data_IF_668765899507
#
_entry.id   IF_668765899507
#
_cell.length_a   1.000
_cell.length_b   1.000
_cell.length_c   1.000
_cell.angle_alpha   90.00
_cell.angle_beta   90.00
_cell.angle_gamma   90.00
#
_symmetry.space_group_name_H-M   'P 1'
#
loop_
_entity.id
_entity.type
_entity.pdbx_description
1 polymer ?
#
# COMPACT_ATOMS: atom_id res chain seq x y z
N UNK A 1 11.67 -14.83 -2.63
CA UNK A 1 10.74 -13.39 -3.19
C UNK A 1 9.35 -13.60 -2.38
N UNK A 2 8.73 -12.80 -2.47
CA UNK A 2 7.73 -12.49 -1.86
C UNK A 2 6.63 -12.88 -2.48
N UNK A 3 6.83 -12.34 -4.00
CA UNK A 3 6.18 -12.11 -4.91
C UNK A 3 5.63 -13.55 -6.07
N UNK A 4 6.41 -14.69 -6.06
CA UNK A 4 5.79 -15.52 -6.21
C UNK A 4 4.50 -16.36 -5.65
N UNK A 5 4.45 -15.99 -4.27
CA UNK A 5 2.72 -16.28 -4.10
C UNK A 5 1.81 -15.45 -4.82
N UNK A 6 1.87 -14.08 -5.30
CA UNK A 6 0.66 -13.54 -5.67
C UNK A 6 0.72 -14.23 -7.30
N UNK A 7 1.96 -14.47 -7.93
CA UNK A 7 1.84 -15.31 -9.43
C UNK A 7 1.20 -16.05 -9.05
N UNK A 8 1.08 -17.46 -8.19
CA UNK A 8 0.17 -18.81 -8.05
C UNK A 8 -0.83 -18.42 -7.78
N UNK A 9 -1.22 -17.24 -7.27
CA UNK A 9 -2.49 -17.32 -6.15
C UNK A 9 -3.39 -16.18 -6.40
N UNK A 10 -3.11 -15.51 -7.56
CA UNK A 10 -3.54 -13.96 -7.72
C UNK A 10 -4.95 -14.05 -8.04
N UNK A 11 -6.25 -15.28 -8.50
CA UNK A 11 -7.42 -15.11 -8.63
C UNK A 11 -7.92 -15.24 -7.03
N UNK A 12 -7.43 -16.35 -6.09
CA UNK A 12 -7.80 -16.46 -4.32
C UNK A 12 -7.19 -15.33 -4.03
N UNK A 13 -6.48 -14.39 -4.56
CA UNK A 13 -6.22 -12.51 -4.48
C UNK A 13 -7.11 -11.37 -4.22
N UNK A 14 -7.74 -11.93 -5.15
CA UNK A 14 -8.19 -10.72 -5.63
C UNK A 14 -10.14 -11.20 -5.52
N UNK A 15 -10.69 -12.39 -5.54
CA UNK A 15 -11.37 -12.38 -5.07
C UNK A 15 -11.87 -12.27 -3.56
N UNK A 16 -10.83 -11.93 -2.56
CA UNK A 16 -10.91 -11.94 -1.68
C UNK A 16 -11.50 -10.42 -1.43
N UNK A 17 -11.57 -9.34 -1.93
CA UNK A 17 -12.23 -7.82 -2.15
C UNK A 17 -13.80 -8.14 -2.52
N UNK A 18 -13.94 -8.96 -3.03
CA UNK A 18 -15.53 -9.57 -3.26
C UNK A 18 -16.23 -9.85 -2.47
N UNK A 19 -15.70 -10.04 -1.30
CA UNK A 19 -16.59 -10.75 0.46
C UNK A 19 -17.09 -10.03 0.72
N UNK A 20 -18.23 -10.10 0.95
CA UNK A 20 -18.65 -8.72 2.18
C UNK A 20 -17.71 -7.99 3.03
N UNK A 21 -17.19 -8.82 3.66
CA UNK A 21 -15.64 -8.57 4.31
C UNK A 21 -14.90 -7.80 3.86
N UNK A 22 -14.53 -8.63 3.46
CA UNK A 22 -13.40 -7.85 2.35
C UNK A 22 -13.83 -6.22 1.54
N UNK A 23 -14.90 -6.43 0.98
CA UNK A 23 -15.17 -5.05 0.36
C UNK A 23 -15.26 -3.82 1.51
N UNK A 24 -15.93 -4.54 2.46
CA UNK A 24 -16.14 -3.15 3.84
C UNK A 24 -14.85 -2.80 4.60
N UNK A 25 -13.82 -3.33 4.53
CA UNK A 25 -12.12 -3.67 5.31
C UNK A 25 -11.67 -2.46 3.62
N UNK A 26 -11.72 -3.13 2.25
CA UNK A 26 -11.39 -2.38 1.06
C UNK A 26 -12.08 -0.63 1.04
N UNK A 27 -13.41 -0.58 1.10
CA UNK A 27 -14.13 0.70 1.20
C UNK A 27 -13.28 1.74 2.60
N UNK A 28 -13.08 0.92 3.28
CA UNK A 28 -12.42 1.99 4.41
C UNK A 28 -11.09 2.18 3.94
N UNK A 29 -9.93 1.00 3.77
CA UNK A 29 -8.64 1.50 3.36
C UNK A 29 -8.78 2.37 2.42
N UNK A 30 -9.16 2.75 0.98
CA UNK A 30 -9.78 3.37 0.00
C UNK A 30 -10.00 5.00 0.43
N UNK A 31 -10.68 5.12 1.30
CA UNK A 31 -11.42 6.04 2.32
C UNK A 31 -10.62 6.66 2.77
N UNK A 32 -9.72 6.04 3.68
CA UNK A 32 -8.49 6.59 4.40
C UNK A 32 -7.29 6.79 3.18
N UNK A 33 -6.78 6.43 2.37
CA UNK A 33 -6.06 6.92 1.04
C UNK A 33 -6.19 8.19 0.42
N UNK A 34 -7.52 7.89 0.45
CA UNK A 34 -8.57 9.21 -0.75
C UNK A 34 -8.09 10.42 0.43
N UNK A 35 -8.36 10.31 1.31
CA UNK A 35 -8.26 11.66 1.85
C UNK A 35 -7.24 12.30 1.95
N UNK A 36 -6.16 11.43 1.88
CA UNK A 36 -4.59 11.95 1.54
C UNK A 36 -4.37 12.79 0.58
N UNK A 37 -4.85 11.95 -1.37
CA UNK A 37 -4.18 12.10 -2.41
C UNK A 37 -4.54 13.60 -2.58
N UNK A 38 -4.03 13.96 -3.50
CA UNK A 38 -4.33 15.21 -4.09
C UNK A 38 -5.17 15.12 -5.33
N UNK A 39 -6.03 16.20 -5.94
CA UNK A 39 -6.95 15.82 -6.90
C UNK A 39 -6.81 15.48 -8.37
N UNK A 40 -5.29 15.81 -8.59
CA UNK A 40 -4.30 15.43 -9.91
C UNK A 40 -3.77 14.68 -9.39
N UNK A 41 -4.21 12.88 -10.06
CA UNK A 41 -3.24 12.24 -10.02
C UNK A 41 -2.40 11.17 -11.51
N UNK A 42 -2.36 12.57 -12.36
CA UNK A 42 -1.56 12.02 -13.44
C UNK A 42 -0.17 11.74 -13.66
N UNK A 43 0.09 12.17 -13.17
CA UNK A 43 1.69 12.54 -12.83
C UNK A 43 1.48 10.78 -11.52
N UNK A 44 1.16 10.01 -10.99
CA UNK A 44 0.97 9.32 -10.11
C UNK A 44 1.50 7.39 -10.33
N UNK A 45 2.00 6.71 -9.92
CA UNK A 45 2.07 5.48 -9.67
C UNK A 45 1.70 4.90 -8.57
N UNK A 46 0.94 3.40 -8.92
CA UNK A 46 1.15 2.56 -7.37
C UNK A 46 2.38 1.87 -7.67
N UNK A 47 2.62 1.64 -7.06
CA UNK A 47 4.20 0.26 -6.71
C UNK A 47 3.46 -0.84 -6.25
N UNK A 48 3.28 -1.99 -6.64
CA UNK A 48 2.86 -3.23 -6.16
C UNK A 48 1.30 -3.07 -6.07
N UNK A 49 1.12 -2.65 -7.63
CA UNK A 49 -0.39 -2.72 -8.13
C UNK A 49 -1.55 -3.59 -7.51
N UNK A 50 -0.69 -4.51 -7.92
CA UNK A 50 -1.30 -6.22 -7.59
C UNK A 50 -2.27 -6.47 -8.86
N UNK A 51 -3.25 -6.25 -8.36
CA UNK A 51 -4.90 -6.75 -9.61
C UNK A 51 -5.03 -5.64 -9.47
N UNK A 52 -4.90 -4.08 -9.28
CA UNK A 52 -5.30 -2.70 -9.85
C UNK A 52 -6.45 -2.30 -8.97
N UNK A 53 -6.92 -2.91 -8.08
CA UNK A 53 -7.93 -2.78 -7.24
C UNK A 53 -7.98 -0.94 -6.63
N UNK A 54 -6.68 -0.71 -5.99
CA UNK A 54 -6.95 0.55 -5.60
C UNK A 54 -6.27 1.73 -6.73
N UNK A 55 -5.97 1.70 -7.21
CA UNK A 55 -5.43 2.58 -8.84
C UNK A 55 -6.40 2.69 -9.47
N UNK A 56 -7.65 1.76 -9.51
CA UNK A 56 -8.44 1.99 -10.45
C UNK A 56 -9.59 2.69 -9.66
N UNK A 57 -9.92 2.33 -8.19
CA UNK A 57 -11.06 3.58 -7.71
C UNK A 57 -10.36 4.81 -6.88
N UNK A 58 -8.96 4.89 -6.69
CA UNK A 58 -8.37 6.17 -6.62
C UNK A 58 -8.04 7.25 -7.77
N UNK A 59 -8.24 6.45 -8.84
CA UNK A 59 -7.80 7.30 -10.12
C UNK A 59 -6.63 7.26 -10.45
N UNK A 60 -5.15 6.22 -9.84
CA UNK A 60 -4.19 6.37 -10.12
C UNK A 60 -3.70 5.97 -11.34
N UNK A 61 -2.84 6.42 -12.44
CA UNK A 61 -3.56 6.05 -14.15
C UNK A 61 -2.11 4.73 -14.27
N UNK A 62 -0.92 4.46 -13.73
CA UNK A 62 -0.57 3.75 -14.12
C UNK A 62 0.38 2.89 -12.42
N UNK A 63 0.66 1.53 -13.06
CA UNK A 63 1.02 0.43 -11.50
C UNK A 63 2.30 -0.03 -12.15
N UNK A 64 2.93 -0.44 -11.25
CA UNK A 64 4.39 -1.38 -11.05
C UNK A 64 4.16 -2.40 -10.58
N UNK A 65 4.46 -3.57 -10.61
CA UNK A 65 4.07 -5.21 -9.77
C UNK A 65 5.04 -6.21 -10.52
N UNK A 66 5.48 -6.97 -9.85
CA UNK A 66 6.69 -8.37 -10.57
C UNK A 66 5.97 -9.19 -10.88
N UNK A 67 4.53 -9.53 -10.48
CA UNK A 67 3.55 -11.14 -10.95
C UNK A 67 3.01 -10.23 -11.91
N UNK A 68 3.74 -11.36 -12.83
CA UNK A 68 2.16 -10.88 -14.60
C UNK A 68 1.08 -11.29 -14.46
N UNK A 69 0.85 -12.67 -13.92
CA UNK A 69 -0.97 -12.65 -13.32
C UNK A 69 -1.58 -12.08 -12.74
N UNK A 70 -0.79 -10.79 -11.70
CA UNK A 70 -1.98 -9.71 -10.94
C UNK A 70 -1.74 -8.74 -12.33
N UNK A 71 -0.82 -8.13 -12.70
CA UNK A 71 -0.11 -7.41 -13.92
C UNK A 71 -1.56 -6.89 -14.77
N UNK A 72 -1.68 -8.85 -15.69
CA UNK A 72 -3.21 -8.72 -16.25
C UNK A 72 -4.50 -8.46 -15.58
N UNK A 73 -4.87 -8.91 -15.03
CA UNK A 73 -6.00 -8.24 -13.84
C UNK A 73 -6.17 -6.53 -13.62
N UNK A 74 -5.03 -5.95 -13.27
CA UNK A 74 -4.90 -4.43 -13.34
C UNK A 74 -5.21 -3.83 -14.94
N UNK A 75 -4.49 -4.87 -16.12
CA UNK A 75 -5.12 -4.17 -17.09
C UNK A 75 -6.14 -4.15 -17.43
N UNK A 76 -6.92 -5.22 -17.34
CA UNK A 76 -8.68 -5.63 -17.02
C UNK A 76 -9.23 -4.67 -16.26
N UNK A 77 -8.85 -3.68 -15.59
CA UNK A 77 -9.08 -2.47 -14.58
C UNK A 77 -8.96 -1.42 -15.54
N UNK A 78 -7.92 -1.24 -16.44
CA UNK A 78 -8.03 -0.31 -16.96
C UNK A 78 -6.39 0.86 -16.47
N UNK A 79 -5.82 -0.16 -16.06
CA UNK A 79 -4.70 0.72 -15.82
C UNK A 79 -3.40 0.16 -16.45
N UNK A 80 -2.34 1.24 -16.77
CA UNK A 80 -1.21 0.96 -17.56
C UNK A 80 -0.35 0.78 -16.62
N UNK A 81 0.15 -0.84 -16.91
CA UNK A 81 1.30 -1.31 -16.07
C UNK A 81 2.34 -1.64 -16.93
N UNK A 82 3.33 -1.50 -16.22
CA UNK A 82 4.72 -2.29 -16.02
C UNK A 82 5.20 -3.47 -15.52
N UNK A 83 5.65 -4.43 -15.55
CA UNK A 83 6.00 -5.51 -14.81
C UNK A 83 7.49 -4.71 -14.17
N UNK A 84 7.77 -4.76 -12.94
CA UNK A 84 8.97 -4.22 -12.08
C UNK A 84 9.08 -4.39 -11.05
N UNK A 85 9.85 -3.89 -9.92
CA UNK A 85 10.23 -4.02 -8.47
C UNK A 85 9.97 -2.45 -7.97
N UNK A 86 10.03 -2.86 -6.54
CA UNK A 86 10.00 -1.25 -5.96
C UNK A 86 11.25 -0.97 -5.81
N UNK A 87 12.59 -2.11 -5.78
CA UNK A 87 13.44 -1.84 -5.90
C UNK A 87 14.25 -0.79 -6.68
N UNK A 88 13.63 -1.48 -7.89
CA UNK A 88 14.22 -0.58 -9.20
C UNK A 88 13.11 -0.44 -9.90
N UNK A 89 12.88 0.76 -9.92
CA UNK A 89 11.63 1.60 -10.81
C UNK A 89 11.91 1.84 -12.38
N UNK A 90 11.39 1.72 -13.47
CA UNK A 90 11.65 1.76 -14.67
C UNK A 90 11.31 3.49 -15.42
N UNK A 91 11.90 4.00 -14.23
CA UNK A 91 11.25 5.69 -14.24
C UNK A 91 12.39 6.50 -14.13
N UNK A 92 12.82 7.68 -15.01
CA UNK A 92 14.06 8.70 -14.61
C UNK A 92 14.12 9.53 -13.67
N UNK A 93 14.74 9.55 -13.16
CA UNK A 93 15.15 10.39 -11.97
C UNK A 93 14.28 11.66 -11.88
N UNK A 94 13.98 12.20 -10.81
CA UNK A 94 12.61 13.47 -10.79
C UNK A 94 11.74 13.63 -11.71
N UNK A 95 10.85 12.28 -12.26
CA UNK A 95 9.87 11.96 -13.32
C UNK A 95 8.34 12.37 -12.77
N UNK A 96 8.32 11.61 -11.46
CA UNK A 96 7.05 11.31 -11.02
C UNK A 96 6.55 12.24 -9.91
N UNK A 97 5.09 12.81 -9.90
CA UNK A 97 4.61 13.67 -8.62
C UNK A 97 4.54 13.38 -7.60
N UNK A 98 4.21 11.54 -7.50
CA UNK A 98 3.36 10.89 -6.37
C UNK A 98 3.57 9.58 -6.17
N UNK A 99 3.65 8.60 -5.94
CA UNK A 99 3.88 7.33 -5.61
C UNK A 99 2.94 7.38 -4.52
N UNK A 100 1.69 6.07 -4.86
CA UNK A 100 0.88 5.16 -3.93
C UNK A 100 1.68 3.99 -3.44
N UNK A 101 1.98 3.07 -2.31
CA UNK A 101 2.33 2.04 -1.92
C UNK A 101 1.05 1.40 -0.39
N UNK A 102 0.04 0.87 -1.30
CA UNK A 102 -1.41 0.06 -0.66
C UNK A 102 -0.68 -0.89 -0.31
N UNK A 103 -0.95 -1.44 1.05
CA UNK A 103 -0.82 -2.76 1.50
C UNK A 103 0.32 -3.42 0.92
N UNK A 104 1.59 -2.85 0.27
CA UNK A 104 2.88 -3.23 -0.50
C UNK A 104 4.04 -3.29 0.52
N UNK A 105 3.95 -2.57 1.78
CA UNK A 105 5.18 -1.94 2.06
C UNK A 105 5.32 -3.63 3.07
N UNK A 106 4.69 -4.23 3.30
CA UNK A 106 5.00 -5.38 3.55
C UNK A 106 5.83 -6.47 3.16
N UNK A 107 5.30 -6.56 2.26
CA UNK A 107 5.84 -7.52 0.92
C UNK A 107 7.27 -7.16 0.22
N UNK A 108 7.92 -6.36 0.23
CA UNK A 108 9.06 -5.70 -0.11
C UNK A 108 10.21 -6.65 0.47
N UNK A 109 11.25 -6.81 -0.78
CA UNK A 109 12.29 -7.72 -0.16
C UNK A 109 13.23 -7.07 0.54
N UNK A 110 13.40 -5.80 -0.09
CA UNK A 110 14.78 -4.82 0.14
C UNK A 110 13.79 -3.06 0.31
N UNK A 111 12.96 -3.37 1.61
CA UNK A 111 12.24 -1.57 1.86
C UNK A 111 13.07 -0.61 1.57
N UNK A 112 14.17 -0.28 2.50
CA UNK A 112 15.17 0.49 2.21
C UNK A 112 15.83 0.54 0.96
N UNK A 113 16.02 -0.41 -0.23
CA UNK A 113 16.58 0.22 -1.57
C UNK A 113 14.97 0.86 -2.01
N UNK A 114 14.12 0.27 -2.08
CA UNK A 114 12.70 0.73 -2.32
C UNK A 114 12.21 2.36 -2.12
N UNK A 115 12.76 2.48 -0.99
CA UNK A 115 12.46 4.16 -0.12
C UNK A 115 13.92 4.63 -0.89
N UNK A 116 14.85 4.74 -0.99
CA UNK A 116 15.82 5.18 -2.10
C UNK A 116 15.93 5.17 -3.32
N UNK A 117 15.10 4.54 -4.52
CA UNK A 117 14.16 4.25 -5.38
C UNK A 117 13.21 5.23 -5.74
N UNK A 118 12.84 5.04 -4.34
CA UNK A 118 11.15 5.95 -4.20
C UNK A 118 11.66 7.63 -3.92
N UNK A 119 12.37 7.88 -3.55
CA UNK A 119 13.32 9.36 -3.80
C UNK A 119 13.81 9.06 -4.89
N UNK A 120 14.83 8.71 -6.05
CA UNK A 120 15.20 8.62 -6.76
C UNK A 120 14.25 9.36 -8.00
N UNK A 121 13.38 8.90 -8.33
CA UNK A 121 12.05 8.79 -9.05
C UNK A 121 10.99 10.02 -9.13
N UNK A 122 10.96 10.21 -7.88
CA UNK A 122 10.28 11.46 -7.26
C UNK A 122 10.66 13.16 -7.68
N UNK A 123 9.77 13.76 -7.89
CA UNK A 123 10.07 15.33 -8.33
C UNK A 123 11.12 15.95 -6.90
N UNK A 124 11.40 17.01 -6.59
CA UNK A 124 11.65 17.85 -6.06
C UNK A 124 10.32 17.70 -5.29
N UNK A 125 9.20 17.91 -4.17
CA UNK A 125 8.49 18.29 -3.21
C UNK A 125 7.64 16.97 -3.85
N UNK A 126 8.08 15.98 -4.10
CA UNK A 126 7.14 14.91 -4.87
C UNK A 126 6.57 14.26 -3.68
N UNK A 127 5.39 13.46 -3.83
CA UNK A 127 4.28 12.99 -2.35
C UNK A 127 4.95 11.26 -2.17
N UNK A 128 5.09 10.70 -1.42
CA UNK A 128 4.67 9.29 -1.44
C UNK A 128 3.75 9.24 -0.72
N UNK A 129 2.44 8.18 -0.89
CA UNK A 129 1.10 7.32 0.53
C UNK A 129 1.51 6.31 0.28
N UNK A 130 1.62 5.91 1.89
CA UNK A 130 1.78 4.54 2.35
C UNK A 130 0.23 4.56 2.96
N UNK A 131 -0.42 3.32 2.30
CA UNK A 131 -1.35 2.70 3.48
C UNK A 131 -0.97 1.38 4.15
N UNK A 132 -0.91 1.10 5.81
CA UNK A 132 -0.34 -0.28 5.81
C UNK A 132 -1.30 -0.78 7.03
N UNK A 133 -1.14 -1.91 7.50
CA UNK A 133 -1.87 -2.10 8.93
C UNK A 133 -0.64 -2.38 9.92
N UNK A 134 -0.63 -1.73 10.82
CA UNK A 134 -0.30 -1.42 11.62
C UNK A 134 0.33 -2.21 12.63
N UNK A 135 1.62 -3.08 12.54
CA UNK A 135 2.00 -4.19 13.56
C UNK A 135 1.72 -4.35 15.06
N UNK A 136 1.67 -3.44 15.58
CA UNK A 136 0.28 -3.00 16.60
C UNK A 136 -0.73 -2.90 17.34
N UNK A 137 -1.44 -2.90 15.82
CA UNK A 137 -2.63 -2.92 15.95
C UNK A 137 -3.00 -4.66 16.47
N UNK A 138 -4.81 -4.48 16.59
CA UNK A 138 -5.17 -5.70 16.59
C UNK A 138 -5.37 -6.66 15.18
N UNK A 139 -5.91 -6.07 14.31
CA UNK A 139 -5.60 -6.44 12.88
C UNK A 139 -4.38 -6.98 12.86
N UNK A 140 -3.26 -5.92 13.11
CA UNK A 140 -1.96 -6.86 12.63
C UNK A 140 -1.85 -7.48 13.51
N UNK A 141 -1.56 -7.79 14.91
CA UNK A 141 -1.91 -9.24 15.51
C UNK A 141 -2.19 -10.16 15.18
N UNK A 142 -3.84 -9.66 14.78
CA UNK A 142 -4.64 -11.20 13.87
C UNK A 142 -3.89 -12.01 12.87
N UNK A 143 -3.24 -10.60 11.40
CA UNK A 143 -2.64 -11.20 10.34
C UNK A 143 -1.38 -11.84 10.22
N UNK A 144 -0.65 -11.60 11.88
CA UNK A 144 0.53 -12.09 11.64
C UNK A 144 0.26 -13.66 12.76
N UNK A 145 -0.52 -14.11 13.27
CA UNK A 145 -1.14 -14.67 13.54
C UNK A 145 -1.73 -15.65 12.54
N UNK A 146 -1.76 -15.42 11.70
CA UNK A 146 -2.75 -16.16 10.57
C UNK A 146 -1.30 -16.54 9.66
N UNK A 147 -0.37 -15.40 9.92
CA UNK A 147 1.18 -15.89 9.28
C UNK A 147 1.48 -17.38 9.71
N UNK A 148 1.68 -16.98 10.79
CA UNK A 148 2.18 -18.56 12.05
C UNK A 148 1.80 -19.53 11.25
N UNK A 149 0.43 -19.19 11.28
CA UNK A 149 -0.86 -20.37 11.54
C UNK A 149 -0.65 -20.81 9.37
N UNK A 150 0.76 -20.58 8.88
CA UNK A 150 0.83 -20.98 7.41
C UNK A 150 -0.34 -20.37 6.47
N UNK A 151 -0.91 -18.97 6.59
CA UNK A 151 -1.82 -18.36 5.29
C UNK A 151 -0.56 -18.13 4.56
N UNK A 152 -1.31 -18.67 3.05
CA UNK A 152 -0.44 -18.13 1.64
C UNK A 152 0.54 -16.96 1.84
N UNK A 153 -0.33 -15.76 2.06
CA UNK A 153 -0.27 -14.33 1.67
C UNK A 153 0.27 -13.90 2.88
N UNK A 154 -0.06 -14.19 4.19
CA UNK A 154 0.43 -13.72 5.72
C UNK A 154 1.87 -14.27 6.19
N UNK A 155 2.30 -15.34 6.02
CA UNK A 155 3.66 -15.93 6.23
C UNK A 155 4.64 -15.45 5.22
N UNK A 156 4.66 -14.50 4.64
CA UNK A 156 5.54 -14.28 4.00
C UNK A 156 5.69 -12.33 3.93
N UNK A 157 4.75 -12.30 4.87
CA UNK A 157 4.21 -10.51 5.34
C UNK A 157 5.37 -10.02 6.05
N UNK A 158 6.07 -8.83 6.25
CA UNK A 158 6.54 -8.36 7.44
C UNK A 158 5.69 -7.25 7.34
N UNK A 159 5.23 -7.26 8.95
CA UNK A 159 4.53 -5.84 9.80
C UNK A 159 5.23 -5.05 10.08
N UNK A 160 5.06 -3.79 9.73
CA UNK A 160 6.05 -2.79 10.54
C UNK A 160 4.90 -1.60 11.38
N UNK A 161 5.68 -1.48 12.46
CA UNK A 161 5.13 -0.31 12.95
C UNK A 161 4.63 1.40 12.73
N UNK A 162 3.79 1.81 12.87
CA UNK A 162 3.81 3.25 12.11
C UNK A 162 5.31 4.23 12.97
N UNK A 163 5.97 4.18 13.67
CA UNK A 163 6.82 4.30 13.63
C UNK A 163 7.87 3.86 13.06
N UNK A 164 8.47 2.73 12.61
CA UNK A 164 9.38 2.26 11.90
C UNK A 164 8.87 2.47 9.95
N UNK A 165 8.05 2.61 10.01
CA UNK A 165 7.44 3.24 8.36
C UNK A 165 8.09 4.82 8.63
N UNK A 166 7.64 5.43 9.92
CA UNK A 166 8.16 7.11 9.55
C UNK A 166 9.55 7.03 9.05
N UNK A 167 10.44 6.21 10.37
CA UNK A 167 11.40 6.15 10.39
C UNK A 167 12.81 5.65 8.69
N UNK A 168 11.88 4.43 8.67
CA UNK A 168 12.50 4.31 7.11
C UNK A 168 12.39 5.30 5.91
N UNK A 169 11.00 6.09 5.70
CA UNK A 169 10.70 7.08 5.34
C UNK A 169 12.03 8.17 5.64
N UNK A 170 12.07 8.29 6.83
CA UNK A 170 12.94 9.18 6.74
C UNK A 170 14.48 9.11 6.55
N UNK A 171 14.89 8.08 6.55
CA UNK A 171 16.43 7.83 5.94
C UNK A 171 16.50 7.92 4.89
N UNK A 172 15.53 7.65 3.77
CA UNK A 172 15.52 8.17 2.25
C UNK A 172 15.14 9.67 1.69
N UNK A 173 15.19 10.53 2.92
CA UNK A 173 15.16 11.76 2.81
C UNK A 173 13.53 12.42 3.03
N UNK A 174 12.08 11.04 2.76
CA UNK A 174 11.18 12.19 3.17
C UNK A 174 10.83 12.59 4.66
N UNK A 175 9.94 13.53 4.81
CA UNK A 175 9.73 14.10 5.83
C UNK A 175 8.01 13.88 5.87
N UNK A 176 7.55 13.35 7.05
CA UNK A 176 5.97 12.74 7.11
C UNK A 176 5.32 13.98 7.40
N UNK A 177 4.60 14.34 6.52
CA UNK A 177 3.13 15.52 6.83
C UNK A 177 1.78 15.32 7.75
N UNK A 178 1.24 14.57 7.29
CA UNK A 178 0.07 13.52 7.84
C UNK A 178 -0.30 12.42 7.54
N UNK A 179 -1.35 12.05 8.12
CA UNK A 179 -1.74 11.16 8.76
C UNK A 179 -3.25 10.43 8.31
N UNK A 180 -3.93 9.39 8.10
CA UNK A 180 -5.28 9.24 8.52
C UNK A 180 -5.44 7.68 8.84
N UNK A 181 -6.07 7.27 9.78
CA UNK A 181 -6.61 6.29 10.59
C UNK A 181 -8.07 5.56 10.41
N UNK A 182 -8.30 4.23 10.10
CA UNK A 182 -9.78 3.80 10.03
C UNK A 182 -9.72 1.99 10.58
N UNK A 183 -10.92 1.75 10.48
CA UNK A 183 -10.84 0.38 11.05
C UNK A 183 -10.69 0.45 13.15
N UNK A 184 -11.18 1.37 13.61
CA UNK A 184 -10.74 1.41 15.11
C UNK A 184 -11.44 0.31 15.72
N UNK A 185 -12.12 -0.56 15.47
CA UNK A 185 -12.72 -2.39 15.68
C UNK A 185 -11.85 -3.43 15.59
N UNK A 186 -12.15 -4.17 16.59
CA UNK A 186 -10.93 -5.35 15.79
C UNK A 186 -11.62 -6.38 15.04
N UNK A 187 -10.71 -7.37 14.25
CA UNK A 187 -11.48 -8.30 13.01
C UNK A 187 -12.03 -8.92 13.47
N UNK A 188 -12.82 -9.26 14.65
CA UNK A 188 -14.05 -9.79 15.25
C UNK A 188 -14.74 -9.25 15.59
N UNK A 189 -15.22 -8.01 15.31
CA UNK A 189 -16.29 -7.12 15.27
C UNK A 189 -16.71 -6.70 13.90
N UNK A 190 -18.18 -6.25 14.09
CA UNK A 190 -18.59 -5.90 12.98
C UNK A 190 -18.35 -4.71 12.07
N UNK A 191 -18.13 -4.18 11.10
CA UNK A 191 -17.94 -3.14 10.42
C UNK A 191 -19.22 -2.02 9.97
N UNK A 192 -19.85 -1.78 10.73
CA UNK A 192 -21.09 -0.71 10.37
C UNK A 192 -20.85 0.06 9.58
N UNK A 193 -20.18 1.04 9.54
CA UNK A 193 -19.75 2.12 8.32
C UNK A 193 -18.01 2.37 8.22
N UNK A 194 -17.56 3.26 7.29
CA UNK A 194 -16.56 3.51 7.28
C UNK A 194 -16.09 4.68 8.81
N UNK A 195 -15.29 4.60 9.41
CA UNK A 195 -14.83 5.94 10.33
C UNK A 195 -13.17 6.30 10.06
N UNK A 196 -12.82 7.54 9.72
CA UNK A 196 -11.66 7.90 9.40
C UNK A 196 -11.06 9.14 10.69
N UNK A 197 -10.06 8.79 11.40
CA UNK A 197 -9.60 9.64 12.14
C UNK A 197 -8.63 10.34 11.69
N UNK A 198 -8.50 11.64 11.80
CA UNK A 198 -7.19 12.23 11.64
C UNK A 198 -6.03 11.98 12.33
N UNK A 199 -4.56 11.70 11.87
CA UNK A 199 -3.83 11.51 12.37
C UNK A 199 -3.26 9.72 12.22
N UNK A 200 -2.16 9.50 13.15
CA UNK A 200 -1.51 8.23 13.02
C UNK A 200 -1.99 7.83 14.05
N UNK A 201 -3.63 7.05 14.04
CA UNK A 201 -3.74 6.15 15.19
C UNK A 201 -3.06 4.58 14.86
N UNK A 202 -2.03 4.22 15.87
CA UNK A 202 -1.52 2.56 15.54
C UNK A 202 -2.37 1.98 16.31
N UNK A 203 -3.73 2.03 17.06
CA UNK A 203 -4.53 1.06 17.69
C UNK A 203 -5.17 0.50 16.35
N UNK A 204 -5.72 1.75 15.26
CA UNK A 204 -6.48 1.11 14.55
C UNK A 204 -6.24 0.21 13.47
N UNK A 205 -7.02 -0.62 12.55
CA UNK A 205 -6.42 -1.86 11.93
C UNK A 205 -5.56 -1.02 10.00
N UNK A 206 -5.71 0.22 10.52
CA UNK A 206 -5.51 0.76 9.11
C UNK A 206 -4.88 2.13 9.30
N UNK A 207 -3.51 2.50 8.57
CA UNK A 207 -3.18 3.70 8.53
C UNK A 207 -2.67 4.02 7.02
N UNK A 208 -3.24 5.23 6.69
CA UNK A 208 -2.14 6.21 5.12
C UNK A 208 -1.62 6.85 6.19
N UNK A 209 -0.51 6.93 5.95
CA UNK A 209 0.64 7.96 6.17
C UNK A 209 1.23 8.87 4.38
N UNK A 210 1.17 10.33 4.23
CA UNK A 210 1.77 11.01 3.51
C UNK A 210 3.12 11.42 3.76
N UNK A 211 4.01 11.14 3.21
CA UNK A 211 5.24 11.74 3.22
C UNK A 211 5.79 13.02 2.32
N UNK A 212 6.35 13.76 2.10
CA UNK A 212 7.27 14.72 1.16
C UNK A 212 8.69 14.42 0.98
N UNK A 213 8.94 13.94 0.02
CA UNK A 213 10.78 14.06 0.04
C UNK A 213 10.93 15.61 -0.21
N UNK A 214 12.37 15.86 0.74
CA UNK A 214 12.58 16.96 1.17
C UNK A 214 13.73 17.18 0.47
N UNK A 215 14.06 18.91 0.65
CA UNK A 215 14.85 19.55 -0.30
C UNK A 215 16.72 18.91 -1.03
#
# INVERSE_FOLDING_TARGET
>A
MSYKRFEELAERYDAWFDRPDGRAIFAAEVASIKSLLPADLSGWVEVGVGTGRFAAVLGVPEGIEPSGAMLKKAEERGIRTTQGKAEQLPYRTASLDGILLAVTLCFLDAPEEAMREFARVLKKNGLLVVGIVPAESRWGGYYQAKGKGGHPFYSVAVFYTCEQVKELAASAGFTFVRGTSTLPTGPDEELERVELRDGVDPGCGFVSMVFRLSE
#
